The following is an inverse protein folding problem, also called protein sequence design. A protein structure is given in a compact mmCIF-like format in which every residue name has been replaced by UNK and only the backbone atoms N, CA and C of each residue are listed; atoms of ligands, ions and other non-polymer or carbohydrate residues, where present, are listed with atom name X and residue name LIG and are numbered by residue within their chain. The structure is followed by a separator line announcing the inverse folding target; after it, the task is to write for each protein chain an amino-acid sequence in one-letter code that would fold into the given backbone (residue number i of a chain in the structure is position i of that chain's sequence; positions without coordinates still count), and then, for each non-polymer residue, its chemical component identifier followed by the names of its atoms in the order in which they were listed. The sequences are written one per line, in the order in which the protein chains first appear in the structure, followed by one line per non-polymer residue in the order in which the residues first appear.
data_IF_554479251440
#
_entry.id   IF_554479251440
#
_cell.length_a   1.000
_cell.length_b   1.000
_cell.length_c   1.000
_cell.angle_alpha   90.00
_cell.angle_beta   90.00
_cell.angle_gamma   90.00
#
_symmetry.space_group_name_H-M   'P 1'
#
loop_
_entity.id
_entity.type
_entity.pdbx_description
1 polymer ?
#
# COMPACT_ATOMS: atom_id res chain seq x y z
N UNK A 1 -7.95 7.18 12.30
CA UNK A 1 -6.21 6.25 12.07
C UNK A 1 -5.97 6.08 13.58
N UNK A 2 -5.52 5.25 14.16
CA UNK A 2 -4.66 5.06 15.50
C UNK A 2 -3.97 4.72 15.68
N UNK A 3 -2.58 4.71 16.80
CA UNK A 3 -0.84 4.31 16.62
C UNK A 3 -1.16 3.69 18.13
N UNK A 4 -2.53 3.16 19.24
CA UNK A 4 -2.49 2.57 19.75
C UNK A 4 -3.71 2.38 20.21
N UNK A 5 -3.65 0.99 21.04
CA UNK A 5 -5.11 -0.08 20.78
C UNK A 5 -5.21 -0.78 20.33
N UNK A 6 -6.10 -1.86 20.17
CA UNK A 6 -6.44 -2.76 19.51
C UNK A 6 -5.10 -3.42 18.72
N UNK A 7 -5.80 -3.98 17.49
CA UNK A 7 -4.87 -4.67 16.52
C UNK A 7 -3.60 -3.51 16.41
N UNK A 8 -3.29 -2.56 17.21
CA UNK A 8 -1.89 -2.06 16.82
C UNK A 8 -0.90 -2.60 17.70
N UNK A 9 -1.33 -3.81 18.54
CA UNK A 9 -0.47 -4.55 19.45
C UNK A 9 0.35 -5.65 18.56
N UNK A 10 -0.39 -6.29 17.47
CA UNK A 10 -0.17 -7.51 17.22
C UNK A 10 1.15 -7.50 16.92
N UNK A 11 2.07 -8.00 16.60
CA UNK A 11 3.90 -8.03 16.17
C UNK A 11 3.82 -7.56 14.92
N UNK A 12 3.22 -8.20 13.69
CA UNK A 12 3.18 -7.59 12.39
C UNK A 12 2.63 -5.89 12.32
N UNK A 13 1.33 -5.67 12.63
CA UNK A 13 0.92 -4.46 12.63
C UNK A 13 1.84 -3.41 13.60
N UNK A 14 2.44 -3.75 14.84
CA UNK A 14 3.29 -3.25 15.76
C UNK A 14 4.92 -2.95 14.56
N UNK A 15 5.47 -3.90 14.15
CA UNK A 15 6.59 -4.13 13.38
C UNK A 15 6.25 -2.69 11.94
N UNK A 16 5.49 -2.83 11.21
CA UNK A 16 4.87 -1.72 10.43
C UNK A 16 4.93 -0.38 10.76
N UNK A 17 4.26 -0.42 11.86
CA UNK A 17 4.28 1.19 12.75
C UNK A 17 5.51 1.45 13.27
N UNK A 18 6.23 0.53 13.57
CA UNK A 18 7.66 1.18 14.12
C UNK A 18 8.45 1.13 12.89
N UNK A 19 8.30 1.01 12.15
CA UNK A 19 9.21 1.07 9.99
C UNK A 19 8.30 2.39 9.96
N UNK A 20 7.09 2.77 10.07
CA UNK A 20 6.83 3.98 10.09
C UNK A 20 7.16 5.19 10.51
N UNK A 21 7.70 4.81 12.17
CA UNK A 21 8.30 5.54 13.31
C UNK A 21 6.60 5.94 13.71
N UNK A 22 5.67 5.44 13.98
CA UNK A 22 4.51 6.46 14.43
C UNK A 22 4.02 5.22 15.50
N UNK A 23 4.63 4.26 15.95
CA UNK A 23 4.15 3.15 16.81
C UNK A 23 3.75 3.91 18.33
N UNK A 24 2.89 3.82 18.60
CA UNK A 24 2.08 3.98 19.90
C UNK A 24 1.85 5.44 20.54
N UNK A 25 2.19 5.71 21.41
CA UNK A 25 1.53 7.40 22.12
C UNK A 25 2.78 8.02 22.03
N UNK A 26 2.96 9.72 21.88
CA UNK A 26 4.18 10.11 21.99
C UNK A 26 3.64 11.00 23.12
N UNK A 27 4.57 10.58 24.09
CA UNK A 27 4.34 11.62 25.74
C UNK A 27 4.49 12.84 25.36
N UNK A 28 5.53 13.43 25.18
CA UNK A 28 5.60 15.11 25.30
C UNK A 28 4.56 15.72 24.27
N UNK A 29 4.01 15.25 23.18
CA UNK A 29 2.82 15.45 22.35
C UNK A 29 1.19 14.47 22.29
N UNK A 30 0.84 14.08 23.12
CA UNK A 30 -0.48 12.90 22.71
C UNK A 30 -0.86 13.23 21.44
N UNK A 31 -1.07 12.09 20.20
CA UNK A 31 -1.85 12.75 19.03
C UNK A 31 -0.81 12.40 17.74
N UNK A 32 0.37 13.22 17.80
CA UNK A 32 1.55 13.19 17.11
C UNK A 32 1.96 12.24 16.04
N UNK A 33 2.01 10.58 16.91
CA UNK A 33 1.93 9.97 16.08
C UNK A 33 0.74 9.06 15.18
N UNK A 34 -0.09 9.53 15.86
CA UNK A 34 -2.16 8.95 14.83
C UNK A 34 -2.04 10.35 13.73
N UNK A 35 -1.26 11.64 14.21
CA UNK A 35 -1.53 12.32 12.79
C UNK A 35 -0.55 12.28 11.73
N UNK A 36 1.37 11.40 12.11
CA UNK A 36 2.01 10.98 11.44
C UNK A 36 1.32 10.57 10.47
N UNK A 37 0.73 9.20 11.11
CA UNK A 37 0.37 8.26 10.31
C UNK A 37 -0.66 8.23 9.34
N UNK A 38 -1.67 9.13 9.40
CA UNK A 38 -2.61 9.93 8.82
C UNK A 38 -1.93 10.81 7.85
N UNK A 39 -0.77 11.23 7.70
CA UNK A 39 0.21 11.98 6.66
C UNK A 39 0.24 11.31 5.83
N UNK A 40 1.19 9.99 6.30
CA UNK A 40 2.10 8.65 5.25
C UNK A 40 0.39 8.47 4.81
N UNK A 41 -0.33 7.91 5.37
CA UNK A 41 -1.69 7.25 4.47
C UNK A 41 -2.30 8.70 3.52
N UNK A 42 -2.39 9.68 3.85
CA UNK A 42 -3.06 10.61 2.83
C UNK A 42 -1.94 10.81 1.33
N UNK A 43 -0.45 10.93 1.83
CA UNK A 43 0.78 10.53 0.83
C UNK A 43 0.60 9.39 0.03
N UNK A 44 0.50 8.55 0.28
CA UNK A 44 0.47 7.21 -0.38
C UNK A 44 -1.00 7.13 -1.19
N UNK A 45 -2.10 7.48 -0.68
CA UNK A 45 -3.19 7.75 -1.33
C UNK A 45 -2.96 8.98 -2.83
N UNK A 46 -2.39 10.07 -2.17
CA UNK A 46 -2.23 10.89 -3.61
C UNK A 46 -1.00 10.43 -4.54
N UNK A 47 0.17 9.64 -4.24
CA UNK A 47 1.16 8.55 -4.70
C UNK A 47 0.59 7.73 -5.89
N UNK A 48 -0.03 7.36 -5.22
CA UNK A 48 -1.42 5.61 -6.12
C UNK A 48 -2.40 6.76 -7.28
N UNK A 49 -3.01 7.57 -6.52
CA UNK A 49 -3.62 8.46 -7.64
C UNK A 49 -3.18 8.86 -8.67
N UNK A 50 -1.90 9.47 -8.56
CA UNK A 50 -0.93 10.29 -9.82
C UNK A 50 -0.47 9.11 -10.56
N UNK A 51 0.02 7.82 -9.93
CA UNK A 51 0.58 6.85 -10.35
C UNK A 51 -0.38 6.04 -11.42
N UNK A 52 -2.02 6.03 -11.10
CA UNK A 52 -2.85 5.69 -11.26
C UNK A 52 -3.66 6.33 -12.79
N UNK A 53 -3.37 7.88 -12.64
CA UNK A 53 -3.74 8.18 -13.79
C UNK A 53 -2.80 8.39 -14.30
N UNK A 54 -1.07 8.36 -14.22
CA UNK A 54 -0.55 8.17 -15.38
C UNK A 54 -0.07 7.14 -16.18
N UNK A 55 -0.42 5.93 -15.66
CA UNK A 55 -0.57 4.84 -16.41
C UNK A 55 -1.94 4.83 -17.09
N UNK A 56 -2.80 5.09 -17.15
CA UNK A 56 -4.18 5.56 -17.56
C UNK A 56 -3.84 6.14 -18.76
N UNK A 57 -3.34 7.94 -18.54
CA UNK A 57 -2.99 8.56 -19.50
C UNK A 57 -2.00 8.15 -20.56
N UNK A 58 -0.71 6.89 -20.41
CA UNK A 58 0.19 6.69 -20.71
C UNK A 58 -0.69 5.13 -21.55
N UNK A 59 -1.90 4.48 -21.14
CA UNK A 59 -2.15 3.32 -21.84
C UNK A 59 -1.64 2.29 -21.39
N UNK A 60 -0.89 2.49 -20.35
CA UNK A 60 -0.10 1.05 -19.73
C UNK A 60 -0.33 -0.09 -18.61
N UNK A 61 -2.13 0.93 -18.07
CA UNK A 61 -2.32 0.09 -16.95
C UNK A 61 -2.38 -1.68 -17.31
N UNK A 62 -3.55 -1.90 -18.68
CA UNK A 62 -3.68 -2.97 -18.75
C UNK A 62 -2.30 -3.74 -18.69
N UNK A 63 -1.42 -3.58 -19.33
CA UNK A 63 -0.22 -4.20 -19.69
C UNK A 63 0.58 -4.34 -18.20
N UNK A 64 0.22 -2.81 -17.21
CA UNK A 64 1.46 -3.30 -16.10
C UNK A 64 0.21 -4.45 -15.28
N UNK A 65 -0.71 -4.20 -15.36
CA UNK A 65 -1.74 -5.77 -14.56
C UNK A 65 -1.51 -7.01 -15.30
N UNK A 66 -1.77 -7.41 -16.43
CA UNK A 66 -1.14 -8.76 -17.19
C UNK A 66 0.35 -9.07 -16.42
N UNK A 67 1.54 -8.05 -16.19
CA UNK A 67 2.37 -8.43 -16.22
C UNK A 67 2.90 -8.61 -14.64
N UNK A 68 2.54 -7.70 -13.76
CA UNK A 68 2.39 -8.00 -12.12
C UNK A 68 1.12 -8.04 -11.68
N UNK A 69 -0.20 -8.28 -12.00
CA UNK A 69 -0.69 -8.83 -11.32
C UNK A 69 -1.84 -10.25 -11.68
N UNK A 70 -0.79 -10.91 -12.98
CA UNK A 70 -1.52 -12.01 -13.35
C UNK A 70 -0.42 -13.19 -13.58
N UNK A 71 -0.16 -14.12 -13.39
CA UNK A 71 0.93 -15.15 -12.93
C UNK A 71 1.08 -15.34 -14.70
N UNK A 72 2.66 -15.35 -14.82
CA UNK A 72 2.76 -15.62 -16.17
C UNK A 72 2.33 -16.99 -17.23
N UNK A 73 2.10 -18.58 -15.87
CA UNK A 73 1.51 -19.48 -15.89
C UNK A 73 0.41 -19.55 -16.33
N UNK A 74 -0.85 -18.20 -16.50
CA UNK A 74 -1.85 -18.27 -16.59
C UNK A 74 -1.78 -17.65 -18.29
N UNK A 75 -0.82 -17.20 -18.64
CA UNK A 75 -0.61 -15.95 -19.73
C UNK A 75 0.17 -17.86 -20.87
N UNK A 76 1.27 -18.08 -20.30
CA UNK A 76 1.32 -19.49 -21.01
C UNK A 76 0.26 -20.61 -21.51
N UNK A 77 -0.79 -20.83 -20.54
CA UNK A 77 -1.64 -21.76 -20.44
C UNK A 77 -2.97 -21.10 -21.55
N UNK A 78 -3.39 -19.92 -21.15
CA UNK A 78 -4.26 -19.38 -22.39
C UNK A 78 -3.39 -18.98 -23.73
N UNK A 79 -2.57 -19.20 -23.94
CA UNK A 79 -1.96 -19.13 -25.52
C UNK A 79 -1.89 -20.46 -25.95
N UNK A 80 -1.73 -21.58 -25.36
CA UNK A 80 -1.29 -22.73 -25.69
C UNK A 80 -2.92 -23.75 -26.24
N UNK A 81 -3.66 -23.28 -25.53
CA UNK A 81 -5.54 -23.60 -25.47
C UNK A 81 -6.20 -23.03 -26.62
N UNK A 82 -4.94 -22.41 -27.69
CA UNK A 82 -5.15 -21.70 -28.57
C UNK A 82 -4.80 -22.16 -29.87
N UNK A 83 -4.16 -23.24 -30.10
CA UNK A 83 -3.79 -24.37 -30.81
C UNK A 83 -4.04 -25.60 -31.57
#
# INVERSE_FOLDING_TARGET
VGTVGGGTQLASQSACLNLLGAKGSNMETPGTNATKLALVVAGAVLAGELSLMSALAAGQLVKSHMKYNRSSKDICASAASCT
#
